data_IF_927420731805
#
_entry.id   IF_927420731805
#
_cell.length_a   1.000
_cell.length_b   1.000
_cell.length_c   1.000
_cell.angle_alpha   90.00
_cell.angle_beta   90.00
_cell.angle_gamma   90.00
#
_symmetry.space_group_name_H-M   'P 1'
#
loop_
_entity.id
_entity.type
_entity.pdbx_description
1 polymer ?
#
# COMPACT_ATOMS: atom_id res chain seq x y z
N UNK A 1 -13.70 -16.81 14.73
CA UNK A 1 -12.75 -15.99 14.49
C UNK A 1 -11.26 -15.67 15.22
N UNK A 2 -11.58 -15.99 16.76
CA UNK A 2 -10.49 -15.63 17.46
C UNK A 2 -9.83 -16.60 17.77
N UNK A 3 -10.19 -17.89 16.78
CA UNK A 3 -9.39 -18.95 17.37
C UNK A 3 -7.81 -18.95 16.14
N UNK A 4 -8.36 -18.16 15.38
CA UNK A 4 -6.36 -18.21 14.51
C UNK A 4 -5.83 -16.97 14.76
N UNK A 5 -6.39 -16.12 15.46
CA UNK A 5 -5.36 -15.45 16.12
C UNK A 5 -5.53 -15.22 17.67
N UNK A 6 -4.54 -15.01 18.24
CA UNK A 6 -3.83 -15.30 19.60
C UNK A 6 -4.25 -13.63 20.29
N UNK A 7 -4.55 -12.86 19.65
CA UNK A 7 -4.68 -11.33 20.10
C UNK A 7 -5.50 -10.15 19.08
N UNK A 8 -6.37 -9.27 19.31
CA UNK A 8 -6.67 -8.29 18.01
C UNK A 8 -5.14 -7.36 17.31
N UNK A 9 -4.34 -7.65 18.27
CA UNK A 9 -2.85 -7.17 17.48
C UNK A 9 -2.28 -7.88 16.37
N UNK A 10 -2.92 -9.51 16.55
CA UNK A 10 -2.22 -10.01 15.36
C UNK A 10 -2.84 -10.29 14.40
N UNK A 11 -4.58 -10.36 14.37
CA UNK A 11 -5.29 -10.08 13.64
C UNK A 11 -4.75 -8.63 12.83
N UNK A 12 -4.75 -7.87 13.18
CA UNK A 12 -4.50 -6.08 12.81
C UNK A 12 -3.41 -6.20 12.27
N UNK A 13 -1.94 -7.06 12.76
CA UNK A 13 -1.31 -7.31 11.86
C UNK A 13 -0.80 -7.84 10.28
N UNK A 14 -1.82 -9.25 10.23
CA UNK A 14 -1.93 -9.67 9.54
C UNK A 14 -3.17 -9.16 8.19
N UNK A 15 -4.31 -8.24 8.67
CA UNK A 15 -5.13 -7.38 7.84
C UNK A 15 -4.24 -6.06 7.26
N UNK A 16 -3.05 -5.80 8.24
CA UNK A 16 -2.22 -4.86 7.06
C UNK A 16 -1.33 -5.23 6.31
N UNK A 17 -0.64 -6.58 6.40
CA UNK A 17 0.30 -7.64 5.53
C UNK A 17 -0.92 -7.96 4.19
N UNK A 18 -1.90 -8.19 4.61
CA UNK A 18 -2.72 -8.73 3.82
C UNK A 18 -2.93 -7.24 2.14
N UNK A 19 -3.58 -6.25 2.82
CA UNK A 19 -3.40 -5.31 2.32
C UNK A 19 -2.63 -4.20 1.59
N UNK A 20 -1.40 -4.46 2.48
CA UNK A 20 -0.55 -4.52 1.92
C UNK A 20 0.22 -5.34 0.32
N UNK A 21 -0.15 -6.48 0.07
CA UNK A 21 0.31 -7.39 -0.62
C UNK A 21 -0.83 -6.94 -1.23
N UNK A 22 -1.87 -6.78 -1.49
CA UNK A 22 -3.07 -6.89 -2.61
C UNK A 22 -2.32 -5.67 -3.27
N UNK A 23 -2.20 -4.29 -2.49
CA UNK A 23 -1.87 -3.27 -2.87
C UNK A 23 -0.88 -3.97 -4.11
N UNK A 24 0.40 -4.60 -3.59
CA UNK A 24 1.49 -4.51 -4.26
C UNK A 24 1.33 -5.18 -5.81
N UNK A 25 0.42 -6.31 -5.21
CA UNK A 25 0.07 -7.07 -6.68
C UNK A 25 -0.93 -6.29 -7.85
N UNK A 26 -1.43 -5.14 -7.46
CA UNK A 26 -2.47 -4.54 -7.99
C UNK A 26 -1.01 -3.37 -9.48
N UNK A 27 -0.32 -2.61 -8.53
CA UNK A 27 0.48 -2.06 -8.57
C UNK A 27 1.54 -2.71 -10.08
N UNK A 28 2.33 -4.30 -9.68
CA UNK A 28 2.89 -4.61 -10.39
C UNK A 28 2.64 -5.53 -11.80
N UNK A 29 1.20 -5.66 -11.32
CA UNK A 29 0.62 -6.40 -12.46
C UNK A 29 0.13 -4.89 -13.62
N UNK A 30 0.06 -3.64 -13.16
CA UNK A 30 -0.04 -2.70 -13.91
C UNK A 30 1.12 -2.06 -14.83
N UNK A 31 2.28 -1.96 -13.97
CA UNK A 31 3.75 -2.03 -14.01
C UNK A 31 4.11 -2.65 -15.12
N UNK A 32 3.68 -4.06 -15.33
CA UNK A 32 5.02 -4.86 -16.35
C UNK A 32 3.82 -4.78 -17.72
N UNK A 33 2.50 -4.25 -17.39
CA UNK A 33 1.94 -3.52 -18.78
C UNK A 33 2.63 -2.03 -19.20
N UNK A 34 2.85 -1.23 -18.37
CA UNK A 34 3.56 0.10 -18.68
C UNK A 34 4.74 0.00 -19.02
N UNK A 35 4.96 0.86 -20.54
CA UNK A 35 5.80 1.16 -21.52
C UNK A 35 6.32 2.27 -21.53
N UNK A 36 5.96 2.99 -20.82
CA UNK A 36 6.44 4.51 -21.09
C UNK A 36 6.56 5.16 -19.39
N UNK A 37 7.60 6.15 -18.91
CA UNK A 37 7.83 6.59 -18.12
C UNK A 37 6.21 7.44 -17.07
N UNK A 38 5.29 7.63 -18.17
CA UNK A 38 4.07 8.50 -17.65
C UNK A 38 3.22 7.14 -16.83
N UNK A 39 2.93 6.39 -18.44
CA UNK A 39 2.40 5.25 -17.90
C UNK A 39 2.76 4.50 -16.62
N UNK A 40 3.88 4.25 -16.59
CA UNK A 40 4.56 3.83 -14.79
C UNK A 40 3.74 4.77 -13.74
N UNK A 41 3.90 6.16 -13.81
CA UNK A 41 2.89 6.55 -12.70
C UNK A 41 1.77 6.23 -13.01
N UNK A 42 1.24 6.15 -13.60
CA UNK A 42 -0.37 5.91 -13.57
C UNK A 42 -0.90 4.88 -13.56
N UNK A 43 0.35 3.69 -13.67
CA UNK A 43 0.15 2.34 -13.06
C UNK A 43 0.02 2.51 -11.63
N UNK A 44 1.52 2.88 -10.82
CA UNK A 44 1.69 3.45 -9.68
C UNK A 44 0.00 4.30 -9.00
N UNK A 45 -0.51 5.30 -9.42
CA UNK A 45 -1.31 5.80 -8.68
C UNK A 45 -2.69 5.16 -8.76
N UNK A 46 -3.39 4.20 -9.73
CA UNK A 46 -4.11 3.51 -10.45
C UNK A 46 -4.46 2.11 -9.40
N UNK A 47 -3.11 1.69 -9.10
CA UNK A 47 -2.78 0.45 -8.28
C UNK A 47 -3.15 0.79 -6.75
N UNK A 48 -2.82 2.43 -6.50
CA UNK A 48 -3.12 2.41 -5.23
C UNK A 48 -4.41 3.50 -4.77
N UNK A 49 -5.11 2.88 -6.06
CA UNK A 49 -6.36 4.01 -5.87
C UNK A 49 -7.64 3.04 -6.44
N UNK A 50 -7.50 1.63 -6.25
CA UNK A 50 -8.45 1.07 -7.03
C UNK A 50 -10.14 1.04 -6.53
N UNK A 51 -11.19 1.26 -6.79
CA UNK A 51 -12.45 0.99 -6.22
C UNK A 51 -12.33 0.27 -4.97
N UNK A 52 -12.41 -1.02 -5.20
CA UNK A 52 -12.47 -2.19 -4.19
C UNK A 52 -11.63 -1.53 -2.88
N UNK A 53 -10.61 -0.98 -2.59
CA UNK A 53 -9.52 -0.24 -1.24
C UNK A 53 -10.49 0.98 -0.25
N UNK A 54 -11.77 1.51 -1.65
CA UNK A 54 -12.24 2.49 -0.94
C UNK A 54 -13.57 2.40 -0.26
N UNK A 55 -14.06 0.84 -0.59
CA UNK A 55 -15.02 0.12 0.02
C UNK A 55 -14.95 0.43 1.44
N UNK A 56 -16.75 1.50 2.48
CA UNK A 56 -16.73 1.52 3.23
C UNK A 56 -15.95 0.27 4.76
N UNK A 57 -16.06 -1.03 4.69
CA UNK A 57 -15.26 -1.82 5.23
C UNK A 57 -13.72 -1.20 5.64
N UNK A 58 -13.38 -1.51 4.76
CA UNK A 58 -11.90 -1.49 4.16
C UNK A 58 -11.18 0.02 4.36
N UNK A 59 -11.93 1.14 4.79
CA UNK A 59 -11.89 2.06 4.92
C UNK A 59 -12.07 2.80 6.53
N UNK A 60 -12.90 1.67 6.98
CA UNK A 60 -13.27 1.86 8.63
C UNK A 60 -12.14 1.04 9.28
N UNK A 61 -11.46 -0.01 8.58
CA UNK A 61 -10.19 -0.78 8.84
C UNK A 61 -8.98 -0.34 8.82
N UNK A 62 -8.89 0.75 7.97
CA UNK A 62 -7.85 1.30 7.78
C UNK A 62 -7.62 2.29 8.47
N UNK A 63 -8.48 3.09 9.37
CA UNK A 63 -8.57 4.25 10.14
C UNK A 63 -8.76 3.32 11.25
N UNK A 64 -9.15 2.32 11.62
CA UNK A 64 -8.34 1.81 12.92
C UNK A 64 -7.03 1.17 13.26
N UNK A 65 -6.52 0.75 12.22
CA UNK A 65 -5.26 0.25 12.05
C UNK A 65 -4.69 1.63 12.50
N UNK A 66 -4.75 2.78 11.25
CA UNK A 66 -3.61 3.96 11.55
C UNK A 66 -3.92 4.16 12.92
N UNK A 67 -5.04 4.36 13.57
CA UNK A 67 -4.95 5.16 15.34
C UNK A 67 -4.62 4.21 15.65
N UNK A 68 -4.04 2.73 15.07
CA UNK A 68 -3.39 1.89 16.61
C UNK A 68 -1.79 1.68 16.30
N UNK A 69 -1.58 2.19 15.21
CA UNK A 69 0.03 2.55 14.61
C UNK A 69 0.90 3.28 15.88
N UNK A 70 0.80 4.38 16.09
CA UNK A 70 1.81 5.11 17.34
C UNK A 70 1.64 4.11 18.87
N UNK A 71 0.86 3.12 18.85
CA UNK A 71 1.39 2.51 20.18
C UNK A 71 1.68 0.87 19.87
N UNK A 72 1.93 0.52 18.57
CA UNK A 72 2.27 -1.05 18.12
C UNK A 72 3.48 -0.62 16.91
N UNK A 73 4.41 -1.11 17.50
CA UNK A 73 5.87 -0.89 16.95
C UNK A 73 6.07 -1.65 15.20
N UNK A 74 5.05 -2.70 15.73
CA UNK A 74 5.06 -3.91 14.39
C UNK A 74 4.40 -3.11 13.59
N UNK A 75 2.91 -2.31 13.67
CA UNK A 75 2.35 -2.10 12.78
C UNK A 75 2.94 -0.53 12.18
N UNK A 76 3.71 0.03 13.00
CA UNK A 76 4.44 1.30 12.81
C UNK A 76 5.44 1.11 11.88
N UNK A 77 6.50 -0.19 11.47
CA UNK A 77 7.47 -0.77 10.90
C UNK A 77 6.51 -1.20 9.61
N UNK A 78 5.44 -1.71 9.59
CA UNK A 78 4.80 -2.17 8.15
C UNK A 78 4.07 -0.76 7.53
N UNK A 79 3.61 0.09 8.42
CA UNK A 79 3.06 1.30 7.85
C UNK A 79 4.33 2.58 7.46
N UNK A 80 5.40 2.12 7.61
CA UNK A 80 6.25 2.79 7.06
C UNK A 80 6.95 2.09 6.20
N UNK A 81 7.45 0.87 5.91
CA UNK A 81 7.13 0.17 4.73
C UNK A 81 6.26 0.11 3.21
N UNK A 82 4.88 0.62 3.71
CA UNK A 82 3.82 1.18 2.60
C UNK A 82 4.44 2.59 2.38
N UNK A 83 4.40 3.29 3.10
CA UNK A 83 4.73 4.60 2.68
C UNK A 83 5.97 5.05 1.77
N UNK A 84 6.91 3.76 2.21
CA UNK A 84 8.71 3.99 1.87
C UNK A 84 8.04 3.72 0.03
N UNK A 85 7.38 2.45 0.22
CA UNK A 85 7.04 1.85 -1.36
C UNK A 85 6.26 2.83 -2.19
N UNK A 86 5.44 3.68 -1.49
CA UNK A 86 4.68 4.17 -2.41
C UNK A 86 5.48 5.51 -2.52
N UNK A 87 6.11 6.19 -1.96
CA UNK A 87 7.25 7.15 -2.55
C UNK A 87 8.27 6.69 -3.36
N UNK A 88 8.62 5.58 -3.29
CA UNK A 88 9.71 4.88 -4.39
C UNK A 88 9.20 5.06 -5.84
N UNK A 89 8.32 4.51 -5.67
CA UNK A 89 7.09 4.09 -6.74
C UNK A 89 6.57 5.57 -7.46
N UNK A 90 6.61 6.49 -6.75
CA UNK A 90 5.89 7.82 -7.62
C UNK A 90 7.42 8.44 -8.14
N UNK A 91 8.60 8.13 -6.78
CA UNK A 91 9.64 9.12 -7.56
C UNK A 91 10.53 7.97 -8.34
N UNK A 92 10.00 6.96 -8.74
CA UNK A 92 11.09 6.11 -9.95
C UNK A 92 10.24 6.52 -11.60
N UNK A 93 9.06 6.91 -11.60
CA UNK A 93 8.58 7.50 -13.27
C UNK A 93 9.29 8.88 -13.47
N UNK A 94 9.41 10.03 -12.33
CA UNK A 94 9.83 11.24 -12.92
C UNK A 94 11.38 11.06 -13.58
N UNK A 95 12.35 10.11 -12.61
CA UNK A 95 13.43 9.86 -13.24
C UNK A 95 13.80 9.96 -14.62
N UNK A 96 12.85 9.57 -15.60
CA UNK A 96 12.70 9.53 -16.89
C UNK A 96 12.54 10.10 -17.59
N UNK A 97 11.98 11.62 -16.87
CA UNK A 97 10.71 12.22 -17.37
C UNK A 97 11.62 13.93 -17.19
N UNK A 98 12.48 14.21 -16.44
CA UNK A 98 13.38 15.41 -15.78
C UNK A 98 14.66 15.19 -17.40
N UNK A 99 13.78 16.11 -17.74
CA UNK A 99 15.73 16.02 -18.75
C UNK A 99 16.81 16.87 -17.51
N UNK A 100 18.24 16.22 -17.95
CA UNK A 100 19.28 16.34 -17.56
C UNK A 100 19.58 17.98 -17.77
N UNK A 101 19.51 18.77 -16.66
CA UNK A 101 20.13 19.92 -16.61
C UNK A 101 21.47 20.09 -16.70
#
# INVERSE_FOLDING_TARGET
VLHYFRNKQELFEHAMREANAVLCHAVVARLQRARSPMERLDAVIEGNFEEHLFLPPLCHAWLSLCAEVPRDEKLARIQKVIHARMRSNLLSGPRGLASPQ
#
